data_IF_820409846291
#
_entry.id   IF_820409846291
#
_cell.length_a   1.000
_cell.length_b   1.000
_cell.length_c   1.000
_cell.angle_alpha   90.00
_cell.angle_beta   90.00
_cell.angle_gamma   90.00
#
_symmetry.space_group_name_H-M   'P 1'
#
loop_
_entity.id
_entity.type
_entity.pdbx_description
1 polymer ?
#
# COMPACT_ATOMS: atom_id res chain seq x y z
N UNK A 1 -13.15 10.39 1.56
CA UNK A 1 -12.91 9.60 0.60
C UNK A 1 -12.01 8.48 0.48
N UNK A 2 -12.37 7.67 -0.24
CA UNK A 2 -10.72 6.19 -0.15
C UNK A 2 -10.88 5.99 -1.80
N UNK A 3 -9.67 6.48 -2.51
CA UNK A 3 -9.63 5.90 -3.95
C UNK A 3 -8.94 4.60 -3.61
N UNK A 4 -9.61 4.21 -4.43
CA UNK A 4 -8.58 2.16 -5.14
C UNK A 4 -9.19 1.53 -3.67
N UNK A 5 -10.61 1.77 -3.54
CA UNK A 5 -11.11 1.40 -2.00
C UNK A 5 -12.37 0.08 -2.67
N UNK A 6 -11.66 -0.46 -3.84
CA UNK A 6 -11.92 -1.79 -4.33
C UNK A 6 -11.44 -2.76 -4.49
N UNK A 7 -9.81 -2.13 -4.23
CA UNK A 7 -8.51 -2.74 -4.38
C UNK A 7 -8.14 -3.65 -2.79
N UNK A 8 -7.00 -4.21 -2.70
CA UNK A 8 -6.93 -4.82 -2.03
C UNK A 8 -6.48 -4.37 -0.24
N UNK A 9 -5.47 -3.55 -0.15
CA UNK A 9 -5.64 -2.35 0.95
C UNK A 9 -6.59 -1.34 0.86
N UNK A 10 -7.03 -1.00 0.14
CA UNK A 10 -8.20 0.18 0.05
C UNK A 10 -9.41 -0.45 0.40
N UNK A 11 -9.75 -1.59 0.14
CA UNK A 11 -11.22 -2.55 0.60
C UNK A 11 -11.44 -2.55 2.84
N UNK A 12 -10.00 -3.03 2.84
CA UNK A 12 -9.47 -3.03 4.03
C UNK A 12 -9.72 -1.97 5.21
N UNK A 13 -9.04 -0.51 4.58
CA UNK A 13 -9.14 0.75 5.10
C UNK A 13 -10.73 0.90 4.96
N UNK A 14 -11.69 0.89 3.85
CA UNK A 14 -13.06 0.84 3.86
C UNK A 14 -13.42 0.62 4.69
N UNK A 15 -13.55 -0.93 5.08
CA UNK A 15 -13.91 -1.67 6.33
C UNK A 15 -13.62 -0.79 7.64
N UNK A 16 -12.74 -0.30 7.92
CA UNK A 16 -12.08 0.05 9.09
C UNK A 16 -12.82 1.29 9.46
N UNK A 17 -12.76 2.58 8.02
CA UNK A 17 -13.46 3.73 8.72
C UNK A 17 -14.79 3.44 9.05
N UNK A 18 -15.64 2.54 8.18
CA UNK A 18 -17.11 2.38 8.63
C UNK A 18 -17.29 1.62 9.98
N UNK A 19 -16.18 0.77 10.24
CA UNK A 19 -16.64 0.26 11.74
C UNK A 19 -15.87 1.29 12.66
N UNK A 20 -15.36 2.35 12.18
CA UNK A 20 -15.36 3.34 13.40
C UNK A 20 -16.50 5.08 12.97
N UNK A 21 -17.49 4.56 12.29
CA UNK A 21 -18.51 5.36 12.33
C UNK A 21 -18.19 6.74 11.58
N UNK A 22 -17.29 6.69 10.18
CA UNK A 22 -16.86 7.22 8.99
C UNK A 22 -18.05 6.79 8.25
N UNK A 23 -18.64 8.12 7.66
CA UNK A 23 -19.25 8.24 6.44
C UNK A 23 -18.23 8.03 4.99
N UNK A 24 -18.34 6.58 4.35
CA UNK A 24 -17.47 6.84 3.65
C UNK A 24 -17.82 6.32 2.19
N UNK A 25 -16.80 7.15 1.55
CA UNK A 25 -17.05 7.34 -0.58
C UNK A 25 -16.04 6.50 -1.14
N UNK A 26 -15.97 5.76 -1.83
CA UNK A 26 -15.13 5.15 -2.24
C UNK A 26 -14.79 5.42 -3.94
N UNK A 27 -14.20 5.62 -4.07
CA UNK A 27 -14.06 6.07 -5.86
C UNK A 27 -13.10 5.09 -6.88
N UNK A 28 -13.12 4.48 -7.58
CA UNK A 28 -12.33 3.21 -7.83
C UNK A 28 -12.99 3.13 -9.37
N UNK A 29 -12.25 3.05 -10.14
CA UNK A 29 -12.38 2.29 -11.82
C UNK A 29 -12.69 1.25 -12.15
N UNK A 30 -12.08 0.28 -10.96
CA UNK A 30 -12.57 -1.04 -11.14
C UNK A 30 -11.58 -2.01 -12.26
N UNK A 31 -10.22 -0.70 -12.11
CA UNK A 31 -9.29 -1.68 -13.38
C UNK A 31 -8.96 -3.38 -12.64
N UNK A 32 -8.40 -2.95 -11.79
CA UNK A 32 -7.36 -3.60 -10.79
C UNK A 32 -8.63 -4.53 -9.61
N UNK A 33 -9.45 -3.55 -8.96
CA UNK A 33 -10.47 -3.67 -8.15
C UNK A 33 -11.59 -4.49 -8.34
N UNK A 34 -12.02 -4.86 -7.31
CA UNK A 34 -12.98 -6.14 -7.49
C UNK A 34 -14.38 -5.58 -6.73
N UNK A 35 -15.81 -5.60 -7.46
CA UNK A 35 -16.90 -5.00 -7.20
C UNK A 35 -17.28 -5.47 -5.56
N UNK A 36 -16.90 -6.85 -5.35
CA UNK A 36 -17.21 -7.81 -4.05
C UNK A 36 -16.20 -6.92 -3.24
N UNK A 37 -15.61 -6.51 -2.98
CA UNK A 37 -14.66 -5.91 -1.82
C UNK A 37 -15.09 -4.80 -1.29
N UNK A 38 -16.34 -4.32 -1.97
CA UNK A 38 -16.96 -2.80 -1.93
C UNK A 38 -17.83 -3.03 -0.75
N UNK A 39 -17.28 -2.24 0.22
CA UNK A 39 -18.56 -2.43 1.65
C UNK A 39 -19.75 -2.33 0.97
N UNK A 40 -21.20 -2.63 1.46
CA UNK A 40 -21.85 -2.13 0.91
C UNK A 40 -22.93 -0.85 1.74
N UNK A 41 -22.29 -0.48 3.02
CA UNK A 41 -22.50 0.52 3.47
C UNK A 41 -21.81 2.24 3.00
N UNK A 42 -20.72 1.65 1.99
CA UNK A 42 -19.98 3.10 1.41
C UNK A 42 -20.92 3.58 0.53
N UNK A 43 -20.57 4.78 -0.10
CA UNK A 43 -21.20 5.05 -1.57
C UNK A 43 -20.19 5.22 -2.04
N UNK A 44 -20.70 4.21 -3.70
CA UNK A 44 -19.60 4.06 -4.68
C UNK A 44 -19.57 4.82 -5.60
N UNK A 45 -18.40 5.32 -6.64
CA UNK A 45 -18.35 5.77 -7.65
C UNK A 45 -17.49 5.42 -8.35
N UNK A 46 -17.61 4.44 -9.70
CA UNK A 46 -17.42 3.87 -10.63
C UNK A 46 -16.20 5.36 -11.16
N UNK A 47 -15.42 5.72 -11.15
CA UNK A 47 -14.78 6.80 -12.03
C UNK A 47 -13.04 6.71 -11.95
N UNK A 48 -12.43 7.05 -12.76
CA UNK A 48 -10.78 7.13 -13.08
C UNK A 48 -10.73 8.59 -12.23
N UNK A 49 -9.18 8.08 -11.54
CA UNK A 49 -8.94 9.45 -10.64
C UNK A 49 -8.23 10.25 -11.73
N UNK A 50 -7.73 10.33 -12.89
CA UNK A 50 -7.58 11.08 -14.70
C UNK A 50 -8.60 11.48 -14.59
N UNK A 51 -9.81 11.28 -14.67
CA UNK A 51 -11.19 11.65 -15.40
C UNK A 51 -11.33 13.37 -14.55
N UNK A 52 -11.80 14.31 -15.64
CA UNK A 52 -12.29 15.34 -15.06
C UNK A 52 -13.98 14.88 -14.41
N UNK A 53 -14.43 13.99 -14.14
CA UNK A 53 -15.31 13.70 -13.81
C UNK A 53 -14.98 13.06 -12.36
N UNK A 54 -14.07 12.94 -11.36
CA UNK A 54 -13.56 12.68 -10.54
C UNK A 54 -13.96 14.59 -9.82
N UNK A 55 -14.53 15.41 -10.47
CA UNK A 55 -14.46 16.47 -9.62
C UNK A 55 -15.72 16.62 -9.51
N UNK A 56 -16.83 16.10 -10.31
CA UNK A 56 -18.09 16.04 -9.78
C UNK A 56 -18.31 15.04 -8.74
N UNK A 57 -17.69 14.48 -7.79
CA UNK A 57 -17.67 13.48 -7.07
C UNK A 57 -17.30 14.25 -5.54
N UNK A 58 -16.55 15.34 -5.77
CA UNK A 58 -15.90 16.12 -4.77
C UNK A 58 -17.10 17.27 -4.81
N UNK A 59 -17.48 18.04 -5.31
CA UNK A 59 -18.60 18.68 -5.68
C UNK A 59 -19.82 18.03 -4.74
N UNK A 60 -20.39 17.07 -4.83
CA UNK A 60 -21.56 16.25 -4.14
C UNK A 60 -21.25 16.11 -3.22
N UNK A 61 -19.98 15.35 -2.84
CA UNK A 61 -19.88 14.74 -1.42
C UNK A 61 -18.85 15.04 -0.44
N UNK A 62 -18.14 16.19 -0.78
CA UNK A 62 -17.76 17.26 -0.23
C UNK A 62 -16.38 16.85 1.12
N UNK A 63 -15.72 15.63 0.51
CA UNK A 63 -15.03 15.08 1.26
C UNK A 63 -14.17 15.78 2.29
N UNK A 64 -14.46 15.32 4.37
CA UNK A 64 -13.19 15.95 4.54
C UNK A 64 -11.99 15.54 4.79
N UNK A 65 -11.81 14.21 4.10
CA UNK A 65 -11.08 13.53 3.99
C UNK A 65 -10.17 12.67 2.66
N UNK A 66 -9.37 13.04 2.39
CA UNK A 66 -8.47 11.99 0.79
C UNK A 66 -7.57 10.86 1.29
N UNK A 67 -7.96 9.25 1.35
CA UNK A 67 -6.88 8.61 1.80
C UNK A 67 -7.12 7.67 0.54
N UNK A 68 -5.75 8.01 -0.34
CA UNK A 68 -5.38 8.05 -1.64
C UNK A 68 -4.50 6.50 -1.83
N UNK A 69 -5.39 5.62 -2.51
CA UNK A 69 -4.63 4.08 -2.48
C UNK A 69 -4.67 3.69 -4.00
N UNK A 70 -5.26 4.35 -5.07
CA UNK A 70 -5.53 4.06 -6.27
C UNK A 70 -4.33 4.65 -6.96
N UNK A 71 -3.82 3.35 -7.54
CA UNK A 71 -2.00 3.31 -8.42
C UNK A 71 -2.26 2.13 -9.22
N UNK A 72 -1.40 2.12 -10.12
CA UNK A 72 -0.71 1.77 -10.99
C UNK A 72 0.71 1.03 -10.25
N UNK A 73 0.05 -0.53 -9.77
CA UNK A 73 1.38 -0.90 -8.49
C UNK A 73 2.26 -1.96 -9.17
N UNK A 74 1.87 -2.28 -10.40
CA UNK A 74 3.22 -3.25 -10.68
C UNK A 74 4.01 -2.80 -11.26
N UNK A 75 5.63 -3.06 -10.84
CA UNK A 75 7.10 -2.59 -10.86
C UNK A 75 7.30 -3.50 -12.28
N UNK A 76 6.76 -4.37 -12.58
CA UNK A 76 7.42 -4.72 -14.33
C UNK A 76 6.70 -4.13 -15.39
N UNK A 77 5.27 -4.20 -15.03
CA UNK A 77 4.21 -3.33 -16.14
C UNK A 77 5.22 -1.14 -15.72
N UNK A 78 5.73 -0.92 -14.70
CA UNK A 78 6.04 0.47 -14.98
C UNK A 78 7.49 0.20 -15.83
N UNK A 79 8.10 -0.61 -15.66
CA UNK A 79 9.27 -0.73 -16.93
C UNK A 79 8.93 -0.54 -18.15
N UNK A 80 8.08 -1.73 -18.70
CA UNK A 80 7.60 -1.99 -19.95
C UNK A 80 6.39 -0.51 -20.37
N UNK A 81 5.86 0.02 -19.49
CA UNK A 81 4.77 1.08 -19.89
C UNK A 81 5.30 2.17 -19.08
N UNK A 82 5.90 3.42 -19.14
CA UNK A 82 6.58 4.15 -17.90
C UNK A 82 5.81 5.18 -18.01
N UNK A 83 5.05 5.11 -19.71
CA UNK A 83 4.02 6.75 -19.32
C UNK A 83 2.79 6.07 -18.80
N UNK A 84 2.17 5.09 -19.13
CA UNK A 84 1.00 4.75 -18.33
C UNK A 84 1.41 4.78 -17.18
N UNK A 85 2.29 4.64 -16.28
CA UNK A 85 2.57 4.55 -15.04
C UNK A 85 2.41 5.95 -14.29
N UNK A 86 3.39 7.17 -15.33
CA UNK A 86 3.20 8.41 -15.04
C UNK A 86 1.83 8.78 -15.48
N UNK A 87 0.85 8.55 -16.23
CA UNK A 87 -0.44 8.68 -16.37
C UNK A 87 -1.50 8.35 -15.29
N UNK A 88 -1.17 7.46 -14.79
CA UNK A 88 -2.06 6.83 -13.72
C UNK A 88 -1.55 7.49 -12.09
N UNK A 89 -0.59 7.14 -12.13
CA UNK A 89 0.28 7.42 -11.05
C UNK A 89 0.78 8.84 -10.54
N UNK A 90 1.30 9.76 -11.58
CA UNK A 90 1.63 11.15 -11.34
C UNK A 90 0.58 12.09 -11.50
N UNK A 91 0.07 12.23 -12.43
CA UNK A 91 -1.17 12.97 -13.07
C UNK A 91 -2.39 12.58 -12.66
N UNK A 92 -2.73 11.51 -12.31
CA UNK A 92 -4.11 10.86 -11.53
C UNK A 92 -4.43 11.26 -9.91
N UNK A 93 -2.69 11.45 -9.64
CA UNK A 93 -2.62 11.55 -8.33
C UNK A 93 -2.86 13.77 -8.36
N UNK A 94 -2.30 14.26 -9.17
CA UNK A 94 -2.08 15.47 -9.11
C UNK A 94 -3.70 16.44 -9.84
N UNK A 95 -4.23 15.63 -10.38
CA UNK A 95 -5.80 16.08 -10.34
C UNK A 95 -6.58 15.52 -8.84
N UNK A 96 -6.48 14.29 -8.28
CA UNK A 96 -6.74 14.22 -6.91
C UNK A 96 -6.35 15.23 -5.53
N UNK A 97 -5.49 15.64 -6.10
CA UNK A 97 -4.56 16.58 -5.07
C UNK A 97 -5.30 18.42 -5.66
N UNK A 98 -5.58 18.38 -6.71
CA UNK A 98 -6.21 19.54 -6.69
C UNK A 98 -7.29 19.52 -6.69
N UNK A 99 -8.08 18.44 -6.54
CA UNK A 99 -9.70 18.84 -6.22
C UNK A 99 -9.63 18.57 -4.92
N UNK A 100 -8.69 17.83 -3.88
CA UNK A 100 -8.77 17.91 -2.64
C UNK A 100 -8.41 19.47 -2.09
N UNK A 101 -7.55 20.64 -2.81
CA UNK A 101 -7.20 21.69 -2.71
C UNK A 101 -8.55 22.74 -2.59
N UNK A 102 -8.89 22.42 -4.34
CA UNK A 102 -10.11 23.30 -4.41
C UNK A 102 -11.68 23.03 -3.17
N UNK A 103 -11.71 22.09 -3.20
CA UNK A 103 -13.25 21.65 -2.09
C UNK A 103 -12.17 21.34 -0.47
N UNK A 104 -11.19 22.29 -0.10
CA UNK A 104 -11.15 22.22 1.40
C UNK A 104 -11.19 21.19 2.17
N UNK A 105 -10.54 20.27 1.86
CA UNK A 105 -9.61 18.70 2.13
C UNK A 105 -9.46 19.26 3.55
N UNK A 106 -9.38 18.71 4.45
CA UNK A 106 -8.92 18.89 6.19
C UNK A 106 -7.69 17.97 5.97
N UNK A 107 -7.23 17.01 5.44
CA UNK A 107 -5.88 16.36 5.41
C UNK A 107 -6.18 14.91 4.01
N UNK A 108 -5.11 14.44 3.37
CA UNK A 108 -4.80 13.95 2.47
C UNK A 108 -3.82 12.91 2.90
N UNK A 109 -4.02 11.80 2.89
CA UNK A 109 -3.42 10.48 2.95
C UNK A 109 -3.20 10.13 1.99
N UNK A 110 -1.64 9.71 1.80
CA UNK A 110 -0.86 8.65 0.61
C UNK A 110 -0.25 7.81 0.96
N UNK A 111 -0.54 6.46 -0.07
CA UNK A 111 -0.11 5.31 0.51
C UNK A 111 1.16 5.48 -0.73
N UNK A 112 1.94 5.65 -0.04
CA UNK A 112 3.56 5.39 -0.76
C UNK A 112 4.38 3.81 -0.30
N UNK A 113 5.41 3.62 -0.80
CA UNK A 113 6.52 2.57 -0.96
C UNK A 113 7.12 2.73 -0.15
N UNK A 114 7.76 2.02 1.03
CA UNK A 114 9.30 1.68 0.98
C UNK A 114 10.18 0.55 0.45
N UNK A 115 8.95 -0.29 0.08
CA UNK A 115 9.53 -1.12 -0.63
C UNK A 115 10.41 -1.15 -1.84
N UNK A 116 10.09 -0.15 -2.64
CA UNK A 116 10.73 0.61 -4.02
C UNK A 116 11.18 1.69 -4.34
N UNK A 117 11.02 2.60 -2.99
CA UNK A 117 11.76 3.91 -3.64
C UNK A 117 13.49 4.29 -2.73
N UNK A 118 13.64 3.54 -1.84
CA UNK A 118 14.68 3.23 -1.11
C UNK A 118 15.95 2.93 -2.59
N UNK A 119 15.75 1.79 -3.30
CA UNK A 119 16.60 1.20 -3.71
C UNK A 119 17.44 0.28 -3.27
N UNK A 120 18.31 -0.03 -3.45
CA UNK A 120 19.08 -0.45 -2.72
C UNK A 120 19.60 0.20 -1.34
N UNK A 121 19.67 -0.47 -0.70
CA UNK A 121 19.90 0.50 0.85
C UNK A 121 21.14 0.57 1.31
N UNK A 122 21.47 1.39 1.75
CA UNK A 122 22.93 2.14 1.83
C UNK A 122 23.09 1.51 3.91
N UNK A 123 21.78 1.29 4.44
CA UNK A 123 21.71 1.02 5.87
C UNK A 123 20.78 0.28 5.73
N UNK A 124 20.35 -1.06 7.20
CA UNK A 124 19.13 -1.45 7.40
C UNK A 124 19.18 -1.25 9.12
N UNK A 125 17.21 -1.51 9.00
CA UNK A 125 16.27 -1.11 8.26
C UNK A 125 16.63 0.47 8.13
N UNK A 126 15.71 0.62 6.87
CA UNK A 126 15.45 2.26 6.70
C UNK A 126 14.96 2.98 7.14
N UNK A 127 15.21 4.40 7.35
CA UNK A 127 14.35 5.21 8.19
C UNK A 127 14.26 6.23 7.45
N UNK A 128 13.29 7.33 7.42
CA UNK A 128 12.47 8.13 6.74
C UNK A 128 13.74 8.97 6.50
N UNK A 129 14.82 9.01 6.73
CA UNK A 129 16.62 10.14 5.85
C UNK A 129 17.27 9.51 5.41
N UNK A 130 17.04 7.71 5.09
CA UNK A 130 17.79 7.20 3.96
C UNK A 130 17.33 7.81 2.56
N UNK A 131 19.13 7.74 2.00
CA UNK A 131 18.86 8.44 0.75
C UNK A 131 17.93 7.72 -0.52
N UNK A 132 16.94 8.27 -1.35
CA UNK A 132 16.11 7.43 -2.10
C UNK A 132 16.75 7.32 -3.40
N UNK A 133 16.94 6.38 -3.75
CA UNK A 133 17.41 5.60 -5.31
C UNK A 133 16.35 4.74 -5.81
N UNK A 134 15.47 4.87 -6.30
CA UNK A 134 14.66 3.98 -7.07
C UNK A 134 14.97 3.41 -7.93
N UNK A 135 14.45 2.14 -8.51
CA UNK A 135 15.45 1.26 -9.21
C UNK A 135 13.97 1.28 -10.18
N UNK A 136 12.61 1.76 -10.38
CA UNK A 136 11.70 1.68 -11.19
C UNK A 136 10.64 3.24 -11.27
N UNK A 137 9.97 2.95 -12.52
CA UNK A 137 8.99 3.43 -12.34
C UNK A 137 8.07 4.26 -11.71
N UNK A 138 7.62 2.90 -11.26
CA UNK A 138 6.89 2.94 -10.38
C UNK A 138 7.25 3.82 -8.65
N UNK A 139 8.17 3.41 -8.50
CA UNK A 139 9.22 3.69 -7.15
C UNK A 139 9.44 5.31 -7.54
N UNK A 140 9.72 5.72 -8.60
CA UNK A 140 9.67 7.06 -9.08
C UNK A 140 8.39 7.77 -8.83
N UNK A 141 7.59 7.39 -9.51
CA UNK A 141 6.26 8.01 -9.75
C UNK A 141 5.62 7.81 -8.08
N UNK A 142 5.89 6.83 -6.64
CA UNK A 142 5.45 7.68 -6.05
C UNK A 142 6.40 8.06 -4.75
N UNK A 143 7.62 8.42 -5.31
CA UNK A 143 8.21 9.46 -4.68
C UNK A 143 8.07 10.99 -5.23
N UNK A 144 7.39 11.04 -6.71
CA UNK A 144 7.21 12.31 -6.96
C UNK A 144 5.95 12.54 -6.20
N UNK A 145 5.04 12.07 -6.69
CA UNK A 145 4.04 12.61 -5.63
C UNK A 145 3.98 13.24 -3.86
N UNK A 146 5.06 12.33 -3.49
CA UNK A 146 5.22 12.65 -2.37
C UNK A 146 5.81 14.44 -2.26
N UNK A 147 6.47 14.84 -3.16
CA UNK A 147 6.94 16.03 -3.83
C UNK A 147 6.00 16.65 -3.74
N UNK A 148 5.04 16.62 -4.68
CA UNK A 148 3.90 17.59 -4.90
C UNK A 148 3.27 17.62 -3.64
N UNK A 149 3.25 16.85 -2.48
CA UNK A 149 2.20 16.80 -1.48
C UNK A 149 3.01 17.97 -0.48
N UNK A 150 4.14 17.97 0.02
CA UNK A 150 5.03 18.51 0.09
C UNK A 150 5.12 20.30 -0.58
N UNK A 151 4.78 20.53 -1.82
CA UNK A 151 4.64 21.49 -2.16
C UNK A 151 2.84 22.12 -1.89
N UNK A 152 1.85 21.28 -2.03
CA UNK A 152 0.83 22.00 -1.73
C UNK A 152 0.83 22.16 -0.59
N UNK A 153 1.04 21.33 0.15
CA UNK A 153 1.12 22.12 2.29
C UNK A 153 2.01 23.55 1.95
N UNK A 154 3.13 23.43 1.66
CA UNK A 154 4.05 24.76 1.55
C UNK A 154 3.55 25.82 0.79
N UNK A 155 2.69 25.70 -0.16
CA UNK A 155 2.14 26.69 -0.90
C UNK A 155 0.04 27.07 -0.40
N UNK A 156 -0.06 26.08 -0.12
CA UNK A 156 -1.75 26.27 -0.24
C UNK A 156 -2.32 25.31 1.24
N UNK A 157 -1.07 25.14 2.18
CA UNK A 157 -1.53 24.66 4.06
C UNK A 157 -2.63 23.38 3.24
N UNK A 158 -2.56 22.19 2.33
CA UNK A 158 -3.52 21.48 2.33
C UNK A 158 -2.39 19.95 3.63
N UNK A 159 -2.66 20.17 4.56
CA UNK A 159 -2.43 18.49 5.19
C UNK A 159 -2.03 17.45 4.87
N UNK A 160 -0.83 17.19 4.99
CA UNK A 160 -1.02 15.29 4.09
C UNK A 160 -0.04 14.59 5.22
N UNK A 161 -0.12 13.46 5.53
CA UNK A 161 0.32 12.57 5.44
C UNK A 161 1.04 11.01 4.01
N UNK A 162 1.88 11.11 4.57
CA UNK A 162 3.09 10.41 3.54
C UNK A 162 2.82 8.75 4.27
N UNK A 163 2.42 7.69 3.80
CA UNK A 163 2.57 6.35 4.63
C UNK A 163 3.57 5.00 3.58
N UNK A 164 4.86 4.92 3.91
CA UNK A 164 5.53 4.66 3.44
C UNK A 164 5.13 2.56 3.46
N UNK A 165 4.39 2.33 2.82
CA UNK A 165 4.27 0.63 3.25
C UNK A 165 5.57 -0.18 2.92
N UNK A 166 5.66 -1.08 3.97
CA UNK A 166 6.89 -2.10 3.38
C UNK A 166 5.54 -3.29 2.66
N UNK A 167 5.92 -4.72 2.88
CA UNK A 167 5.27 -5.60 1.56
C UNK A 167 3.92 -6.20 2.16
N UNK A 168 2.85 -5.53 2.26
CA UNK A 168 1.03 -5.61 2.68
C UNK A 168 0.97 -6.70 2.61
N UNK A 169 0.83 -7.56 3.12
CA UNK A 169 -0.25 -8.73 2.81
C UNK A 169 -1.24 -9.66 3.51
N UNK A 170 -2.23 -10.41 3.61
CA UNK A 170 -3.40 -10.29 3.84
C UNK A 170 -4.73 -10.86 2.91
N UNK A 171 -5.78 -11.20 3.17
CA UNK A 171 -7.14 -11.12 2.73
C UNK A 171 -7.41 -10.26 1.74
N UNK A 172 -8.23 -10.39 0.62
CA UNK A 172 -8.57 -9.90 -0.42
C UNK A 172 -6.97 -9.95 -1.50
N UNK A 173 -5.91 -10.21 -1.34
CA UNK A 173 -4.55 -9.50 -1.91
C UNK A 173 -4.96 -10.81 -3.01
N UNK A 174 -5.16 -10.45 -4.41
CA UNK A 174 -5.13 -11.13 -5.92
C UNK A 174 -3.86 -11.67 -6.06
N UNK A 175 -4.04 -13.05 -5.99
CA UNK A 175 -2.88 -14.17 -6.08
C UNK A 175 -2.11 -14.27 -7.65
N UNK A 176 -3.00 -12.93 -8.67
CA UNK A 176 -2.75 -13.58 -10.09
C UNK A 176 -2.09 -12.74 -11.16
N UNK A 177 -2.00 -11.46 -10.35
CA UNK A 177 -1.75 -10.26 -10.90
C UNK A 177 0.33 -10.00 -10.29
N UNK A 178 0.60 -8.89 -10.11
CA UNK A 178 1.77 -8.27 -9.16
C UNK A 178 1.57 -8.66 -7.56
N UNK A 179 0.66 -9.83 -7.37
CA UNK A 179 1.02 -10.23 -6.07
C UNK A 179 2.34 -10.35 -5.48
N UNK A 180 2.14 -10.35 -4.29
CA UNK A 180 2.98 -10.43 -3.10
C UNK A 180 3.10 -11.87 -3.15
N UNK A 181 4.71 -12.20 -3.03
CA UNK A 181 5.07 -13.73 -2.84
C UNK A 181 4.03 -14.43 -1.69
N UNK A 182 3.39 -13.95 -0.56
CA UNK A 182 2.42 -14.82 0.13
C UNK A 182 1.00 -15.16 -0.42
N UNK A 183 0.43 -14.08 -1.82
CA UNK A 183 -0.54 -14.37 -1.11
C UNK A 183 -0.50 -15.83 -3.24
N UNK A 184 0.67 -15.38 -3.34
CA UNK A 184 1.11 -16.48 -4.61
C UNK A 184 1.08 -18.27 -4.21
N UNK A 185 2.08 -17.63 -3.50
CA UNK A 185 2.29 -19.23 -2.59
C UNK A 185 1.02 -19.83 -1.81
N UNK A 186 0.41 -19.04 -1.22
CA UNK A 186 -0.89 -19.69 -0.53
C UNK A 186 -1.72 -20.02 -1.55
N UNK A 187 -2.35 -19.49 -2.70
CA UNK A 187 -3.24 -19.72 -3.70
C UNK A 187 -2.43 -20.97 -4.25
N UNK A 188 -1.32 -21.09 -4.90
CA UNK A 188 -0.67 -22.02 -5.42
C UNK A 188 -0.62 -23.50 -4.73
N UNK A 189 -0.30 -23.33 -3.04
CA UNK A 189 0.01 -24.59 -2.39
C UNK A 189 -2.06 -25.49 -1.83
N UNK A 190 -2.60 -24.24 -1.76
CA UNK A 190 -4.01 -24.68 -1.34
C UNK A 190 -4.43 -25.60 -3.11
N UNK A 191 -4.13 -25.13 -4.30
CA UNK A 191 -4.30 -25.79 -5.26
C UNK A 191 -3.70 -26.77 -5.31
N UNK A 192 -2.47 -27.46 -4.52
CA UNK A 192 -1.25 -28.53 -4.25
C UNK A 192 -0.78 -27.95 -6.18
N UNK A 193 -0.83 -26.65 -6.69
CA UNK A 193 0.38 -26.64 -7.71
C UNK A 193 1.78 -26.15 -7.46
N UNK A 194 2.10 -26.33 -8.18
CA UNK A 194 4.11 -26.25 -7.78
C UNK A 194 4.36 -25.04 -7.88
N UNK A 195 4.77 -24.18 -6.31
CA UNK A 195 5.40 -22.52 -5.77
C UNK A 195 6.68 -22.67 -6.77
N UNK A 196 7.24 -21.37 -7.35
CA UNK A 196 8.19 -20.98 -8.17
C UNK A 196 8.94 -19.91 -7.25
N UNK A 197 9.95 -20.22 -7.04
CA UNK A 197 10.49 -19.06 -6.63
C UNK A 197 11.82 -18.68 -7.17
N UNK A 198 11.90 -17.33 -7.30
CA UNK A 198 12.60 -16.70 -8.10
C UNK A 198 13.88 -16.48 -7.62
N UNK A 199 15.14 -16.49 -8.15
CA UNK A 199 16.53 -16.73 -7.99
C UNK A 199 16.75 -17.55 -6.85
N UNK A 200 17.33 -17.54 -5.52
CA UNK A 200 18.05 -18.36 -4.53
C UNK A 200 16.49 -18.39 -3.64
N UNK A 201 15.80 -17.81 -3.37
CA UNK A 201 14.92 -17.50 -2.56
C UNK A 201 15.59 -16.63 -0.84
N UNK A 202 16.40 -16.49 -1.10
CA UNK A 202 17.40 -15.78 0.26
C UNK A 202 17.44 -14.11 0.03
N UNK A 203 16.26 -13.45 -1.12
CA UNK A 203 16.17 -12.06 -1.28
C UNK A 203 14.89 -11.83 0.28
N UNK A 204 15.26 -10.79 1.29
CA UNK A 204 14.38 -10.56 1.64
C UNK A 204 13.88 -9.06 2.07
N UNK A 205 12.25 -9.39 2.81
CA UNK A 205 11.46 -8.57 2.66
C UNK A 205 10.67 -8.51 3.73
N UNK A 206 10.37 -6.94 4.32
CA UNK A 206 9.56 -6.41 5.51
C UNK A 206 7.89 -6.88 5.27
N UNK A 207 6.91 -8.20 5.92
CA UNK A 207 6.01 -8.30 5.77
C UNK A 207 5.07 -7.99 6.66
N UNK A 208 3.83 -6.82 6.69
CA UNK A 208 3.17 -6.15 6.83
C UNK A 208 1.71 -6.58 7.11
N UNK A 209 0.86 -7.09 7.93
CA UNK A 209 -0.07 -7.55 7.89
C UNK A 209 -1.32 -6.62 7.77
N UNK A 210 -2.04 -6.60 6.69
CA UNK A 210 -3.01 -5.52 6.24
C UNK A 210 -3.63 -4.84 7.54
N UNK A 211 -4.35 -5.40 8.69
CA UNK A 211 -4.99 -4.61 9.78
C UNK A 211 -3.89 -3.67 10.16
N UNK A 212 -2.48 -4.01 10.36
CA UNK A 212 -2.07 -2.96 10.65
C UNK A 212 -1.79 -2.14 10.19
N UNK A 213 -1.68 -1.93 8.57
CA UNK A 213 -1.43 -0.90 7.20
C UNK A 213 -3.45 0.17 7.76
N UNK A 214 -4.42 -0.56 7.57
CA UNK A 214 -5.96 -0.05 8.02
C UNK A 214 -5.71 0.96 9.30
N UNK A 215 -4.22 0.18 10.46
CA UNK A 215 -4.46 1.11 11.87
C UNK A 215 -3.89 2.20 11.60
N UNK A 216 -2.82 1.99 11.01
CA UNK A 216 -1.84 3.28 10.51
C UNK A 216 -2.82 4.59 9.34
N UNK A 217 -3.70 4.02 8.86
CA UNK A 217 -4.68 5.19 8.12
C UNK A 217 -5.57 5.68 9.25
N UNK A 218 -6.00 4.94 10.17
CA UNK A 218 -6.92 5.51 10.93
C UNK A 218 -6.49 6.16 11.96
N UNK A 219 -5.03 5.90 12.25
CA UNK A 219 -4.15 6.81 13.54
C UNK A 219 -3.94 8.24 12.57
N UNK A 220 -3.55 8.13 11.43
CA UNK A 220 -3.38 9.18 10.52
C UNK A 220 -4.71 10.35 10.25
N UNK A 221 -5.86 9.71 10.09
CA UNK A 221 -6.72 10.62 10.40
C UNK A 221 -7.32 11.11 11.72
N UNK A 222 -7.37 10.27 12.69
CA UNK A 222 -7.56 10.31 14.11
C UNK A 222 -6.62 11.51 14.76
N UNK A 223 -5.61 11.11 14.60
CA UNK A 223 -4.39 11.77 15.30
C UNK A 223 -4.24 13.73 14.77
N UNK A 224 -4.79 13.96 15.58
CA UNK A 224 -4.96 15.78 15.68
C UNK A 224 -3.61 16.08 16.08
N UNK A 225 -2.91 15.06 15.69
CA UNK A 225 -1.51 16.01 16.45
C UNK A 225 -1.46 17.39 15.67
N UNK A 226 -1.59 18.01 16.59
CA UNK A 226 -1.96 19.80 15.78
C UNK A 226 0.11 19.83 15.82
N UNK A 227 0.12 19.51 14.81
CA UNK A 227 1.07 20.35 13.94
C UNK A 227 0.91 21.68 14.39
N UNK A 228 1.20 22.08 15.42
CA UNK A 228 1.89 23.18 15.78
C UNK A 228 2.66 23.78 14.17
N UNK A 229 1.64 25.07 14.08
CA UNK A 229 2.53 25.73 12.68
C UNK A 229 3.98 26.43 13.29
N UNK A 230 4.63 26.21 14.01
CA UNK A 230 5.96 26.55 14.56
C UNK A 230 6.69 26.47 13.99
N UNK A 231 6.89 26.80 12.79
CA UNK A 231 8.38 26.70 12.25
C UNK A 231 8.35 25.95 10.84
N UNK A 232 8.65 26.02 9.64
CA UNK A 232 8.77 25.80 8.23
C UNK A 232 9.38 24.01 8.56
N UNK A 233 8.29 23.68 8.29
CA UNK A 233 8.41 22.09 8.22
C UNK A 233 9.10 21.50 7.18
N UNK A 234 9.84 19.82 7.26
CA UNK A 234 10.53 19.66 6.21
C UNK A 234 9.84 19.00 5.00
N UNK A 235 10.32 18.21 4.44
CA UNK A 235 9.95 17.72 3.62
C UNK A 235 9.29 16.10 4.19
N UNK A 236 10.72 15.50 5.15
CA UNK A 236 10.51 14.28 5.66
C UNK A 236 9.75 14.08 6.93
N UNK A 237 8.93 15.49 7.20
CA UNK A 237 7.61 15.75 8.19
C UNK A 237 6.83 14.95 7.91
N UNK A 238 6.13 14.86 6.89
CA UNK A 238 5.37 14.26 6.59
C UNK A 238 5.11 12.61 6.54
N UNK A 239 6.41 12.12 6.45
CA UNK A 239 6.52 10.70 5.76
C UNK A 239 6.82 9.99 6.97
N UNK A 240 6.25 8.53 6.83
CA UNK A 240 5.99 7.57 7.81
C UNK A 240 6.19 6.38 7.06
N UNK A 241 7.44 5.64 7.62
CA UNK A 241 7.39 4.23 7.03
C UNK A 241 6.93 3.26 7.84
N UNK A 242 6.07 2.14 7.18
CA UNK A 242 5.57 1.40 8.11
C UNK A 242 5.75 0.11 7.67
N UNK A 243 6.55 -0.40 8.64
CA UNK A 243 6.80 -1.66 8.83
C UNK A 243 7.42 -2.58 9.97
N UNK A 244 7.80 -3.95 9.63
CA UNK A 244 8.21 -4.12 11.45
C UNK A 244 9.52 -4.51 11.79
N UNK A 245 10.66 -3.34 11.07
CA UNK A 245 11.84 -3.50 10.91
C UNK A 245 12.78 -5.24 11.24
N UNK A 246 11.97 -6.00 9.84
CA UNK A 246 12.25 -7.47 10.15
C UNK A 246 12.40 -7.89 9.00
N UNK A 247 13.57 -8.38 8.26
CA UNK A 247 14.05 -8.47 6.62
C UNK A 247 13.43 -10.37 7.14
N UNK A 248 12.52 -11.11 6.18
CA UNK A 248 12.04 -12.10 5.96
C UNK A 248 12.48 -12.92 4.70
N UNK A 249 13.22 -13.99 4.17
CA UNK A 249 13.79 -14.58 3.23
C UNK A 249 12.33 -15.35 2.61
N UNK A 250 12.19 -15.33 1.35
CA UNK A 250 10.70 -15.72 0.53
C UNK A 250 10.98 -17.16 0.99
N UNK A 251 12.57 -17.87 1.01
CA UNK A 251 12.22 -19.08 1.71
C UNK A 251 11.76 -19.49 3.05
N UNK A 252 11.89 -18.56 3.83
CA UNK A 252 11.10 -18.69 4.97
C UNK A 252 9.57 -18.44 5.31
N UNK A 253 9.19 -17.44 4.26
CA UNK A 253 8.20 -17.97 3.83
C UNK A 253 7.29 -18.76 3.13
N UNK A 254 8.20 -19.62 1.93
CA UNK A 254 7.71 -20.81 1.66
C UNK A 254 7.35 -21.89 3.03
N UNK A 255 8.50 -22.21 3.41
CA UNK A 255 8.52 -23.56 4.50
C UNK A 255 7.28 -23.09 5.96
N UNK A 256 7.26 -21.38 5.82
CA UNK A 256 5.61 -21.36 7.02
C UNK A 256 4.33 -21.54 6.40
N UNK A 257 4.49 -21.47 4.94
CA UNK A 257 3.31 -21.35 4.11
C UNK A 257 2.61 -23.05 4.05
N UNK A 258 3.72 -23.41 3.65
CA UNK A 258 4.10 -24.79 3.50
C UNK A 258 3.78 -26.00 5.22
N UNK A 259 4.22 -25.13 6.01
CA UNK A 259 3.51 -25.75 7.32
C UNK A 259 2.32 -25.65 7.44
N UNK A 260 1.66 -24.40 7.43
CA UNK A 260 0.41 -24.09 7.57
C UNK A 260 -0.82 -24.75 6.60
N UNK A 261 -0.21 -24.62 5.33
CA UNK A 261 -0.99 -25.48 3.83
C UNK A 261 -1.34 -26.89 4.30
N UNK A 262 -0.31 -27.28 4.97
CA UNK A 262 -0.06 -28.98 4.81
C UNK A 262 0.77 -29.18 3.24
N UNK A 263 1.36 -28.09 2.58
CA UNK A 263 1.77 -28.77 1.10
C UNK A 263 2.95 -29.58 1.18
N UNK A 264 2.85 -30.49 0.28
CA UNK A 264 4.01 -31.41 -0.14
C UNK A 264 5.07 -31.37 -0.84
N UNK A 265 4.80 -30.81 -1.70
CA UNK A 265 6.03 -30.31 -2.95
C UNK A 265 6.74 -29.80 -2.92
N UNK A 266 8.13 -29.66 -3.45
CA UNK A 266 9.24 -28.62 -3.16
C UNK A 266 9.19 -27.66 -4.14
N UNK A 267 9.57 -26.63 -4.13
CA UNK A 267 9.10 -25.43 -5.42
C UNK A 267 10.51 -25.35 -6.50
N UNK A 268 10.31 -25.23 -7.40
CA UNK A 268 10.87 -25.16 -8.63
C UNK A 268 11.69 -23.36 -8.21
N UNK A 269 12.82 -23.86 -8.78
CA UNK A 269 13.44 -22.36 -8.80
C UNK A 269 13.56 -21.76 -10.41
N UNK A 270 13.79 -20.25 -10.59
CA UNK A 270 13.19 -19.58 -12.05
C UNK A 270 14.93 -18.77 -11.85
N UNK A 271 15.09 -18.12 -12.64
CA UNK A 271 16.05 -16.93 -13.05
C UNK A 271 15.88 -16.00 -11.96
N UNK A 272 16.54 -14.96 -11.20
CA UNK A 272 15.95 -13.49 -10.19
C UNK A 272 15.51 -12.53 -11.34
N UNK A 273 14.52 -11.84 -10.61
CA UNK A 273 13.85 -10.97 -11.11
C UNK A 273 14.65 -9.85 -11.64
N UNK A 274 14.95 -9.06 -12.70
CA UNK A 274 15.20 -7.87 -13.07
C UNK A 274 15.02 -6.63 -12.11
N UNK A 275 16.01 -5.74 -11.55
CA UNK A 275 15.02 -4.66 -10.72
C UNK A 275 14.59 -5.06 -9.24
N UNK A 276 14.85 -6.13 -9.20
CA UNK A 276 14.56 -6.59 -7.63
C UNK A 276 15.31 -5.64 -6.59
N UNK A 277 14.94 -5.26 -5.68
CA UNK A 277 15.82 -4.98 -4.56
C UNK A 277 16.11 -6.18 -3.94
N UNK A 278 17.30 -6.52 -3.36
CA UNK A 278 17.91 -7.65 -2.65
C UNK A 278 17.08 -8.13 -1.37
N UNK A 279 17.50 -6.91 -0.42
CA UNK A 279 17.22 -6.56 1.23
C UNK A 279 16.58 -5.36 1.68
N UNK A 280 15.27 -5.63 1.90
CA UNK A 280 14.55 -4.37 1.98
C UNK A 280 13.80 -4.23 3.61
N UNK A 281 13.69 -3.62 4.64
CA UNK A 281 13.03 -3.38 5.91
C UNK A 281 13.13 -2.18 6.51
N UNK A 282 12.19 -2.11 7.29
CA UNK A 282 11.74 -0.57 7.35
C UNK A 282 11.87 0.06 9.03
N UNK A 283 12.69 1.19 9.02
CA UNK A 283 12.30 1.46 10.40
C UNK A 283 11.32 2.31 10.87
N UNK A 284 10.59 1.88 11.75
CA UNK A 284 9.08 2.35 11.77
C UNK A 284 8.80 3.55 13.25
N UNK A 285 10.34 3.51 13.71
CA UNK A 285 10.51 4.33 15.02
C UNK A 285 9.71 5.80 15.28
N UNK A 286 9.51 6.66 14.14
CA UNK A 286 8.81 7.49 13.38
C UNK A 286 7.45 7.65 13.75
N UNK A 287 6.94 6.33 13.05
CA UNK A 287 5.70 6.29 13.12
C UNK A 287 4.68 5.92 14.61
N UNK A 288 5.83 5.33 15.54
CA UNK A 288 5.25 4.70 16.96
C UNK A 288 5.15 6.14 17.77
N UNK A 289 6.58 6.48 17.68
CA UNK A 289 6.44 8.47 18.43
C UNK A 289 5.60 9.04 18.11
N UNK A 290 5.25 9.32 16.65
CA UNK A 290 4.21 10.40 15.85
C UNK A 290 3.17 10.50 16.37
N UNK A 291 2.94 8.83 15.50
CA UNK A 291 1.53 8.75 15.10
C UNK A 291 1.10 7.81 16.34
N UNK A 292 1.94 7.21 17.55
CA UNK A 292 1.63 5.75 18.31
C UNK A 292 1.25 4.56 17.10
N UNK A 293 1.92 4.47 16.48
CA UNK A 293 1.70 3.50 15.31
C UNK A 293 2.85 2.04 15.71
N UNK A 294 2.48 1.20 15.44
CA UNK A 294 3.37 -0.18 15.50
C UNK A 294 2.88 -1.53 15.25
N UNK A 295 3.31 -1.86 14.19
CA UNK A 295 2.96 -3.62 13.79
C UNK A 295 2.34 -4.44 15.46
N UNK A 296 1.20 -4.73 14.89
CA UNK A 296 0.93 -5.50 16.30
C UNK A 296 0.59 -7.30 16.00
N UNK A 297 0.45 -7.77 14.62
CA UNK A 297 0.31 -8.61 13.92
C UNK A 297 1.39 -9.24 13.58
N UNK A 298 1.50 -10.42 14.34
CA UNK A 298 3.13 -11.04 13.99
C UNK A 298 3.12 -11.94 12.73
N UNK A 299 4.20 -12.02 11.93
CA UNK A 299 4.09 -13.01 10.44
C UNK A 299 3.42 -14.02 10.41
N UNK A 300 3.65 -15.49 11.65
CA UNK A 300 3.04 -16.38 11.75
C UNK A 300 1.49 -16.23 11.79
N UNK A 301 1.12 -15.71 12.55
CA UNK A 301 -0.24 -15.26 12.26
C UNK A 301 -1.10 -14.50 11.50
N UNK A 302 -0.49 -13.33 10.93
CA UNK A 302 -0.95 -13.25 9.50
C UNK A 302 -1.08 -13.94 8.43
N UNK A 303 -0.08 -14.87 8.50
CA UNK A 303 0.18 -15.99 7.19
C UNK A 303 -1.35 -17.21 7.59
N UNK A 304 -1.34 -17.47 8.86
CA UNK A 304 -2.48 -18.37 9.49
C UNK A 304 -3.97 -17.67 8.96
N UNK A 305 -3.91 -16.31 9.61
CA UNK A 305 -5.03 -15.32 8.84
C UNK A 305 -5.76 -15.57 6.84
N UNK A 306 -4.17 -15.47 6.01
CA UNK A 306 -4.67 -15.20 5.32
C UNK A 306 -4.45 -16.80 4.80
N UNK A 307 -3.88 -17.59 4.34
CA UNK A 307 -4.36 -18.86 4.52
C UNK A 307 -5.49 -19.45 4.66
N UNK A 308 -6.52 -18.86 5.59
CA UNK A 308 -7.82 -19.31 6.06
C UNK A 308 -8.51 -18.69 5.11
N UNK A 309 -8.52 -17.58 5.14
CA UNK A 309 -9.29 -16.64 3.76
C UNK A 309 -8.97 -16.87 2.81
N UNK A 310 -7.74 -17.85 2.10
CA UNK A 310 -7.85 -18.55 0.73
C UNK A 310 -8.72 -19.55 0.68
N UNK A 311 -8.55 -20.40 2.04
CA UNK A 311 -9.06 -21.57 1.91
C UNK A 311 -10.49 -21.39 1.36
N UNK A 312 -11.36 -20.51 2.42
CA UNK A 312 -12.52 -20.29 2.63
C UNK A 312 -12.74 -19.56 0.89
N UNK A 313 -12.37 -18.71 -0.02
CA UNK A 313 -12.89 -18.08 -0.55
C UNK A 313 -12.25 -19.64 -1.93
N UNK A 314 -11.50 -20.03 -1.89
CA UNK A 314 -11.94 -21.10 -2.73
C UNK A 314 -13.13 -22.01 -2.94
N UNK A 315 -13.26 -22.23 -1.66
CA UNK A 315 -14.39 -23.32 -1.20
C UNK A 315 -16.01 -22.26 -1.72
N UNK A 316 -15.49 -21.38 -2.41
CA UNK A 316 -17.27 -20.77 -3.52
C UNK A 316 -16.89 -20.96 -4.72
N UNK A 317 -16.17 -21.40 -5.03
CA UNK A 317 -16.01 -21.27 -6.75
C UNK A 317 -16.44 -22.96 -6.84
#
# INVERSE_FOLDING_TARGET
MVTGGAGFIGSHIVDGFIEKGYEVVVADNLSTGKRENINPRAKFYNVDIQSSSLEDVFDKERPDFVDHHAAQICVSKSIREPLFDVHVNILGSLNLIKCSKKYNVKRFIYASTGGAIYGEPNYLPCDEAHPVNPLSPYGVSKHTVEHYLYLYYTNYGLDCRVLRYSNVYGPRQDPYGEAGVIAIFTERMLRNNRVIINGDGNQERDFLYVSDAVRANLLSIENSLHFKMTGKKKFSDFIYNLGTGKGTSVNRIFRMLKGITHYQLEPLHAPPKTGEVYKIFLNAEKAKRELGWEPTVYLNEGLKRTASWFEKAGKKI
#
